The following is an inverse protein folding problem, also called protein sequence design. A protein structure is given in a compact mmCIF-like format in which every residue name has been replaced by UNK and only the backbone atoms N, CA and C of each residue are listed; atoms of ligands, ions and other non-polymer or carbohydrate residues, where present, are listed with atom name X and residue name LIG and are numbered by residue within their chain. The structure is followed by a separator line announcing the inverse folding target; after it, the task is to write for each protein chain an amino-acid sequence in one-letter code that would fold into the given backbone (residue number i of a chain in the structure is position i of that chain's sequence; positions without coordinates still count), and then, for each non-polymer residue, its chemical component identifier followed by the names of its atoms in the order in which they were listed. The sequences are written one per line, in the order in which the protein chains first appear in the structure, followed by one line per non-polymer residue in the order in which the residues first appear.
data_IF_172233599385
#
_entry.id   IF_172233599385
#
_cell.length_a   1.000
_cell.length_b   1.000
_cell.length_c   1.000
_cell.angle_alpha   90.00
_cell.angle_beta   90.00
_cell.angle_gamma   90.00
#
_symmetry.space_group_name_H-M   'P 1'
#
loop_
_entity.id
_entity.type
_entity.pdbx_description
1 polymer ?
#
# COMPACT_ATOMS: atom_id res chain seq x y z
N UNK A 1 25.26 4.52 -9.87
CA UNK A 1 24.55 3.45 -11.06
C UNK A 1 24.04 2.99 -10.00
N UNK A 2 22.98 2.05 -10.89
CA UNK A 2 21.71 0.70 -9.80
C UNK A 2 22.88 -0.61 -9.54
N UNK A 3 22.87 -1.35 -8.87
CA UNK A 3 23.30 -2.87 -8.54
C UNK A 3 22.49 -3.50 -8.55
N UNK A 4 22.78 -4.54 -8.33
CA UNK A 4 21.96 -5.97 -7.83
C UNK A 4 22.68 -5.97 -6.36
N UNK A 5 21.86 -6.20 -4.88
CA UNK A 5 22.64 -6.33 -4.04
C UNK A 5 22.47 -7.39 -3.36
N UNK A 6 21.64 -8.78 -4.44
CA UNK A 6 21.57 -10.29 -3.70
C UNK A 6 19.88 -9.87 -3.48
N UNK A 7 19.26 -11.00 -3.17
CA UNK A 7 18.23 -11.26 -2.47
C UNK A 7 17.60 -10.99 -0.85
N UNK A 8 16.67 -10.54 -0.51
CA UNK A 8 16.30 -10.11 0.95
C UNK A 8 14.79 -10.09 0.75
N UNK A 9 14.46 -10.18 1.93
CA UNK A 9 13.01 -10.12 2.48
C UNK A 9 12.71 -8.49 3.48
N UNK A 10 11.55 -7.74 3.47
CA UNK A 10 11.33 -6.85 4.26
C UNK A 10 11.48 -6.95 6.16
N UNK A 11 11.19 -8.85 5.79
CA UNK A 11 11.15 -9.33 7.29
C UNK A 11 12.69 -8.93 7.84
N UNK A 12 13.62 -8.67 7.04
CA UNK A 12 15.38 -8.45 7.37
C UNK A 12 15.23 -6.77 8.26
N UNK A 13 14.68 -6.54 7.70
CA UNK A 13 14.65 -5.04 8.34
C UNK A 13 13.31 -4.98 9.53
N UNK A 14 12.40 -5.35 9.43
CA UNK A 14 11.08 -4.93 10.14
C UNK A 14 10.99 -6.22 11.35
N UNK A 15 11.67 -7.17 11.21
CA UNK A 15 11.22 -8.76 11.18
C UNK A 15 9.33 -8.82 11.24
N UNK A 16 8.40 -9.19 11.93
CA UNK A 16 7.05 -9.45 11.63
C UNK A 16 5.92 -7.77 12.33
N UNK A 17 6.80 -6.96 12.55
CA UNK A 17 6.56 -5.43 12.62
C UNK A 17 5.62 -5.05 11.54
N UNK A 18 4.56 -5.50 11.60
CA UNK A 18 4.12 -5.19 10.14
C UNK A 18 2.49 -4.89 10.39
N UNK A 19 2.17 -3.91 9.32
CA UNK A 19 0.55 -3.16 9.47
C UNK A 19 0.17 -2.95 8.41
N UNK A 20 -0.91 -3.31 8.11
CA UNK A 20 -1.71 -3.59 6.78
C UNK A 20 -2.85 -2.99 6.64
N UNK A 21 -3.54 -2.51 5.57
CA UNK A 21 -5.24 -1.82 5.81
C UNK A 21 -5.53 -2.13 6.51
N UNK A 22 -5.85 -3.40 7.28
CA UNK A 22 -7.29 -3.34 8.49
C UNK A 22 -6.86 -3.20 9.71
N UNK A 23 -5.13 -2.94 9.73
CA UNK A 23 -4.78 -2.30 11.02
C UNK A 23 -4.87 -3.68 12.27
N UNK A 24 -4.10 -5.06 11.90
CA UNK A 24 -4.06 -5.73 11.98
C UNK A 24 -2.65 -6.45 12.48
N UNK A 25 -1.96 -5.74 13.10
CA UNK A 25 -0.33 -6.35 13.22
C UNK A 25 -0.30 -7.51 12.95
N UNK A 26 0.42 -8.02 12.42
CA UNK A 26 1.10 -9.44 12.22
C UNK A 26 1.74 -9.91 13.19
N UNK A 27 2.83 -9.51 13.95
CA UNK A 27 3.37 -10.04 15.73
C UNK A 27 2.15 -9.31 16.53
N UNK A 28 1.19 -11.09 17.08
CA UNK A 28 0.44 -11.09 17.61
C UNK A 28 0.35 -11.00 18.94
N UNK A 29 1.54 -10.34 19.32
CA UNK A 29 2.06 -9.48 20.69
C UNK A 29 1.36 -8.16 21.28
N UNK A 30 0.76 -7.53 19.98
CA UNK A 30 0.18 -6.32 19.71
C UNK A 30 -1.06 -6.87 19.09
N UNK A 31 -2.37 -6.10 19.45
CA UNK A 31 -3.73 -6.09 19.43
C UNK A 31 -4.11 -5.48 18.09
N UNK A 32 -4.71 -5.51 17.54
CA UNK A 32 -5.32 -4.61 16.15
C UNK A 32 -6.65 -4.55 16.70
N UNK A 33 -6.75 -2.94 15.75
CA UNK A 33 -7.85 -2.80 15.67
C UNK A 33 -9.55 -2.94 16.35
N UNK A 34 -9.55 -4.08 16.10
CA UNK A 34 -10.88 -5.14 16.28
C UNK A 34 -10.89 -4.79 17.76
N UNK A 35 -9.82 -5.24 18.61
CA UNK A 35 -9.50 -5.56 19.52
C UNK A 35 -9.28 -4.51 20.39
N UNK A 36 -8.72 -3.28 20.05
CA UNK A 36 -7.74 -2.56 20.94
C UNK A 36 -8.47 -0.62 20.41
N UNK A 37 -9.71 -0.38 19.75
CA UNK A 37 -10.02 0.97 18.99
C UNK A 37 -10.11 1.93 20.27
N UNK A 38 -10.77 1.13 21.36
CA UNK A 38 -11.23 2.00 22.38
C UNK A 38 -9.61 2.41 23.56
N UNK A 39 -8.83 1.49 23.51
CA UNK A 39 -7.37 2.16 23.67
C UNK A 39 -6.82 2.97 23.11
N UNK A 40 -6.96 2.93 21.44
CA UNK A 40 -6.87 4.18 20.32
C UNK A 40 -7.55 5.61 20.32
N UNK A 41 -8.26 5.57 21.69
CA UNK A 41 -9.25 6.66 21.45
C UNK A 41 -9.83 6.63 20.30
N UNK A 42 -10.65 5.59 19.76
CA UNK A 42 -11.47 5.72 18.42
C UNK A 42 -13.14 5.47 18.79
N UNK A 43 -13.70 5.87 18.07
CA UNK A 43 -15.02 6.22 18.18
C UNK A 43 -15.60 4.76 18.23
N UNK A 44 -14.98 4.14 16.98
CA UNK A 44 -15.84 2.16 16.13
C UNK A 44 -14.36 1.63 15.68
N UNK A 45 -14.50 0.60 15.69
CA UNK A 45 -13.25 -0.39 14.76
C UNK A 45 -13.54 -0.07 13.39
N UNK A 46 -14.18 0.33 12.45
CA UNK A 46 -14.27 0.79 11.62
C UNK A 46 -12.88 1.47 10.85
N UNK A 47 -12.33 0.83 10.08
CA UNK A 47 -10.88 1.25 9.34
C UNK A 47 -10.90 2.49 9.03
N UNK A 48 -10.19 3.27 9.47
CA UNK A 48 -10.32 4.90 8.76
C UNK A 48 -8.97 4.51 7.72
N UNK A 49 -9.38 5.79 6.93
CA UNK A 49 -8.49 5.80 5.79
C UNK A 49 -6.88 6.65 6.64
N UNK A 50 -5.99 5.98 5.52
CA UNK A 50 -4.82 6.55 5.98
C UNK A 50 -4.39 8.07 5.88
N UNK A 51 -4.98 8.91 5.71
CA UNK A 51 -5.29 10.27 5.54
C UNK A 51 -6.06 10.93 6.75
N UNK A 52 -7.24 10.26 7.60
CA UNK A 52 -7.79 10.23 8.72
C UNK A 52 -7.03 10.87 9.84
N UNK A 53 -7.24 11.43 10.93
CA UNK A 53 -6.91 12.08 12.18
C UNK A 53 -6.99 10.58 13.02
N UNK A 54 -8.22 9.57 12.76
CA UNK A 54 -8.31 8.36 13.80
C UNK A 54 -7.19 7.07 12.96
N UNK A 55 -6.88 7.43 11.64
CA UNK A 55 -5.23 6.74 11.24
C UNK A 55 -4.23 7.06 11.82
N UNK A 56 -3.94 8.01 12.31
CA UNK A 56 -2.84 8.51 12.97
C UNK A 56 -2.61 8.22 14.48
N UNK A 57 -4.42 8.18 15.38
CA UNK A 57 -4.18 7.61 16.78
C UNK A 57 -3.87 6.17 16.29
N UNK A 58 -4.23 5.89 15.77
CA UNK A 58 -4.23 3.97 15.42
C UNK A 58 -2.66 3.89 15.70
N UNK A 59 -1.93 4.39 14.12
CA UNK A 59 -0.49 4.35 14.02
C UNK A 59 0.55 4.56 15.33
N UNK A 60 0.33 6.15 15.84
CA UNK A 60 1.13 6.52 17.40
C UNK A 60 0.82 5.59 18.30
N UNK A 61 -0.34 4.49 18.56
CA UNK A 61 -0.76 3.88 19.43
C UNK A 61 0.01 2.55 19.08
N UNK A 62 -0.03 2.26 18.17
CA UNK A 62 1.01 0.68 17.82
C UNK A 62 2.46 0.93 18.12
N UNK A 63 2.79 2.58 17.83
CA UNK A 63 4.45 2.80 17.62
C UNK A 63 4.62 2.57 19.34
N UNK A 64 4.02 3.47 20.19
CA UNK A 64 4.02 2.96 21.59
C UNK A 64 3.93 1.73 22.16
N UNK A 65 3.14 0.54 21.53
CA UNK A 65 2.88 -0.46 21.81
C UNK A 65 3.76 -1.45 21.76
N UNK A 66 4.21 -1.19 20.54
CA UNK A 66 5.50 -2.18 19.67
C UNK A 66 6.52 -1.96 20.61
N UNK A 67 7.04 -0.20 21.20
CA UNK A 67 7.72 0.06 21.85
C UNK A 67 7.66 -0.84 23.35
N UNK A 68 6.75 -0.56 23.87
CA UNK A 68 6.22 -1.51 25.08
C UNK A 68 6.58 -3.37 25.01
N UNK A 69 6.46 -3.43 23.77
CA UNK A 69 6.73 -5.01 23.14
C UNK A 69 7.77 -5.50 23.21
N UNK A 70 8.71 -4.57 22.20
CA UNK A 70 10.22 -4.77 22.73
C UNK A 70 10.48 -5.09 23.83
N UNK A 71 10.71 -4.55 24.89
CA UNK A 71 11.00 -4.34 26.26
C UNK A 71 12.05 -2.93 26.62
N UNK A 72 11.84 -2.16 25.39
CA UNK A 72 12.76 -0.80 25.79
C UNK A 72 12.09 0.19 26.50
N UNK A 73 12.84 0.46 27.67
CA UNK A 73 12.65 1.55 28.42
C UNK A 73 11.85 3.19 28.02
N UNK A 74 13.12 3.60 26.77
CA UNK A 74 12.92 4.93 26.44
C UNK A 74 11.82 5.27 25.78
N UNK A 75 11.34 6.23 25.86
CA UNK A 75 10.07 6.81 25.35
C UNK A 75 10.23 7.38 23.62
N UNK A 76 9.53 6.46 22.90
CA UNK A 76 9.25 7.53 21.20
C UNK A 76 9.42 8.98 21.78
N UNK A 77 10.35 9.57 21.28
CA UNK A 77 10.48 11.18 20.94
C UNK A 77 10.31 11.44 19.50
N UNK A 78 10.90 11.05 18.33
CA UNK A 78 11.04 11.29 17.28
C UNK A 78 10.38 10.15 16.42
N UNK A 79 9.95 10.93 15.22
CA UNK A 79 9.21 10.23 13.76
C UNK A 79 9.80 10.16 12.75
N UNK A 80 10.75 9.62 12.41
CA UNK A 80 10.79 9.37 10.52
C UNK A 80 9.38 8.72 9.83
N UNK A 81 9.38 8.91 8.62
CA UNK A 81 8.67 8.61 7.93
C UNK A 81 9.09 8.36 6.47
N UNK A 82 8.97 7.22 5.94
CA UNK A 82 9.33 6.50 4.75
C UNK A 82 8.00 6.84 3.99
N UNK A 83 7.67 7.41 2.60
CA UNK A 83 7.12 7.27 2.00
C UNK A 83 7.29 7.55 0.03
N UNK A 84 6.36 7.48 -0.66
CA UNK A 84 6.24 7.60 -2.04
C UNK A 84 5.58 8.94 -2.74
N UNK A 85 4.27 9.19 -1.36
CA UNK A 85 3.63 10.16 -2.10
C UNK A 85 3.16 11.12 -1.03
N UNK A 86 3.15 12.11 -1.24
CA UNK A 86 2.85 13.61 -0.24
C UNK A 86 1.18 13.75 0.23
N UNK A 87 0.61 13.40 -0.69
CA UNK A 87 -1.09 13.30 -0.08
C UNK A 87 -1.25 12.17 0.32
N UNK A 88 -0.62 10.97 1.02
CA UNK A 88 -1.00 10.14 1.43
C UNK A 88 0.32 9.67 2.66
N UNK A 89 1.49 9.63 2.42
CA UNK A 89 2.39 9.43 3.47
C UNK A 89 2.70 11.00 3.93
N UNK A 90 2.82 11.47 3.71
CA UNK A 90 3.35 13.38 4.06
C UNK A 90 1.88 13.25 5.06
N UNK A 91 0.57 13.55 4.55
CA UNK A 91 -0.54 13.68 5.33
C UNK A 91 -0.35 12.76 6.51
N UNK A 92 -0.45 11.53 6.49
CA UNK A 92 -0.47 10.62 7.29
C UNK A 92 0.93 10.85 8.29
N UNK A 93 2.17 11.24 7.75
CA UNK A 93 3.16 12.02 9.14
C UNK A 93 2.51 12.71 9.89
N UNK A 94 2.02 13.79 8.84
CA UNK A 94 1.45 15.24 9.54
C UNK A 94 0.66 15.05 10.76
N UNK A 95 -0.63 14.02 10.07
CA UNK A 95 -1.69 13.91 11.54
C UNK A 95 -0.93 13.08 12.60
N UNK A 96 0.42 12.40 12.37
CA UNK A 96 0.56 11.50 13.62
C UNK A 96 1.75 12.43 13.99
N UNK A 97 2.43 13.48 13.67
CA UNK A 97 3.38 14.86 14.51
C UNK A 97 2.04 15.41 14.94
N UNK A 98 0.89 15.48 14.76
CA UNK A 98 -0.02 16.16 15.31
C UNK A 98 -0.44 15.39 16.68
N UNK A 99 -0.69 14.28 16.66
CA UNK A 99 -1.30 13.27 17.42
C UNK A 99 -0.39 13.21 18.58
N UNK A 100 0.90 12.76 18.05
CA UNK A 100 2.11 12.43 19.08
C UNK A 100 3.11 13.53 19.72
N UNK A 101 2.85 14.69 19.41
CA UNK A 101 3.62 16.01 19.68
C UNK A 101 5.07 15.40 19.52
N UNK A 102 5.65 14.65 18.73
CA UNK A 102 7.20 13.76 18.76
C UNK A 102 7.97 14.91 17.35
N UNK A 103 9.24 15.03 18.04
CA UNK A 103 9.65 15.81 16.67
C UNK A 103 9.72 14.31 15.68
N UNK A 104 9.43 15.32 14.52
CA UNK A 104 8.93 14.41 13.14
C UNK A 104 10.18 15.20 12.11
N UNK A 105 10.59 14.12 11.06
CA UNK A 105 10.65 13.92 9.98
C UNK A 105 10.14 13.47 8.61
N UNK A 106 9.88 13.96 7.73
CA UNK A 106 9.14 12.62 6.39
C UNK A 106 10.19 12.29 4.77
N UNK A 107 10.36 11.69 4.81
CA UNK A 107 10.89 11.42 3.08
C UNK A 107 10.17 10.58 2.21
N UNK A 108 9.61 12.03 1.69
CA UNK A 108 8.87 11.43 0.44
C UNK A 108 9.45 10.80 -1.23
N UNK A 109 9.73 10.30 -1.32
CA UNK A 109 10.80 9.62 -2.39
C UNK A 109 9.97 9.07 -4.00
N UNK A 110 10.85 9.78 -5.04
CA UNK A 110 10.03 9.07 -6.16
C UNK A 110 10.97 10.09 -7.84
N UNK A 111 11.83 8.19 -8.05
CA UNK A 111 12.74 8.97 -8.81
C UNK A 111 12.57 9.21 -9.94
N UNK A 112 13.41 10.29 -10.70
CA UNK A 112 12.89 11.24 -11.61
C UNK A 112 14.16 11.36 -12.80
N UNK A 113 14.91 10.62 -13.24
CA UNK A 113 16.00 10.99 -14.20
C UNK A 113 15.84 11.69 -15.24
N UNK A 114 15.04 12.01 -15.90
CA UNK A 114 14.95 13.43 -16.85
C UNK A 114 14.71 14.50 -15.75
N UNK A 115 14.95 14.69 -14.76
CA UNK A 115 15.49 16.14 -13.86
C UNK A 115 16.83 15.96 -13.24
N UNK A 116 17.06 17.26 -12.78
CA UNK A 116 18.82 16.98 -11.78
C UNK A 116 18.04 16.52 -10.84
N UNK A 117 19.10 15.65 -9.99
CA UNK A 117 19.10 15.94 -8.69
C UNK A 117 18.66 16.60 -7.40
N UNK A 118 17.82 16.74 -7.26
CA UNK A 118 17.09 17.81 -6.18
C UNK A 118 16.05 17.00 -4.58
N UNK A 119 16.31 17.84 -3.86
CA UNK A 119 15.55 17.71 -2.62
C UNK A 119 14.89 18.85 -2.48
N UNK A 120 13.55 19.22 -1.92
CA UNK A 120 12.69 20.55 -1.83
C UNK A 120 11.75 20.13 -0.27
N UNK A 121 11.96 21.13 0.80
CA UNK A 121 11.52 20.82 2.00
C UNK A 121 10.13 21.70 1.45
N UNK A 122 9.35 20.58 2.32
CA UNK A 122 7.39 21.59 2.39
C UNK A 122 7.34 21.33 4.11
N UNK A 123 6.94 22.63 4.27
CA UNK A 123 6.05 22.39 6.19
C UNK A 123 7.39 22.20 6.84
N UNK A 124 8.61 22.45 7.14
CA UNK A 124 9.51 22.24 7.19
C UNK A 124 10.25 21.23 7.80
N UNK A 125 9.60 19.83 7.39
CA UNK A 125 9.50 18.84 8.20
C UNK A 125 9.62 17.48 6.72
N UNK A 126 8.88 18.22 5.59
CA UNK A 126 8.68 17.04 5.01
C UNK A 126 9.62 17.11 3.53
N UNK A 127 10.57 16.44 3.22
CA UNK A 127 11.29 17.03 2.54
C UNK A 127 11.43 15.87 1.24
N UNK A 128 11.20 16.05 -0.28
CA UNK A 128 10.66 16.02 -0.98
C UNK A 128 11.59 15.71 -2.05
N UNK A 129 12.43 14.67 -2.46
CA UNK A 129 13.32 14.15 -3.31
C UNK A 129 13.10 13.22 -4.62
N UNK A 130 13.85 13.55 -5.79
CA UNK A 130 13.97 12.84 -6.76
C UNK A 130 14.69 11.75 -7.22
N UNK A 131 15.40 11.67 -6.08
CA UNK A 131 16.23 10.43 -5.95
C UNK A 131 16.23 9.41 -4.83
N UNK A 132 15.95 8.50 -4.61
CA UNK A 132 16.56 7.48 -3.74
C UNK A 132 17.37 7.79 -2.93
N UNK A 133 18.76 7.87 -3.55
CA UNK A 133 19.96 7.87 -2.93
C UNK A 133 20.20 9.43 -2.29
N UNK A 134 19.09 10.31 -2.23
CA UNK A 134 19.23 11.44 -1.20
C UNK A 134 18.53 11.24 0.14
N UNK A 135 18.44 9.92 0.41
CA UNK A 135 17.94 9.30 1.57
C UNK A 135 19.13 9.33 3.05
N UNK A 136 20.35 9.53 2.20
CA UNK A 136 21.97 9.49 3.16
C UNK A 136 22.11 10.82 3.71
N UNK A 137 21.92 12.28 2.66
CA UNK A 137 22.01 13.12 2.42
C UNK A 137 20.51 14.10 3.55
N UNK A 138 19.75 13.42 3.67
CA UNK A 138 18.66 13.96 4.19
C UNK A 138 18.87 13.28 5.79
N UNK A 139 19.89 12.20 5.78
CA UNK A 139 19.44 11.39 7.53
C UNK A 139 20.83 12.55 7.61
N UNK A 140 21.95 12.63 7.14
CA UNK A 140 22.61 13.41 7.44
C UNK A 140 22.50 14.83 8.00
N UNK A 141 21.51 15.58 7.11
CA UNK A 141 21.00 16.42 7.72
C UNK A 141 20.16 16.77 8.71
N UNK A 142 19.61 15.62 9.48
CA UNK A 142 18.53 15.56 10.37
C UNK A 142 19.68 15.34 11.49
N UNK A 143 20.13 14.51 11.62
CA UNK A 143 22.04 14.24 12.46
C UNK A 143 22.45 15.53 12.65
N UNK A 144 22.77 16.76 11.90
CA UNK A 144 23.21 17.93 12.12
C UNK A 144 21.90 18.87 12.58
N UNK A 145 20.52 18.60 12.33
CA UNK A 145 19.65 19.59 13.47
C UNK A 145 19.46 18.79 14.54
N UNK A 146 20.23 17.49 14.99
CA UNK A 146 20.47 16.88 16.23
C UNK A 146 18.83 16.18 16.89
N UNK A 147 18.55 15.31 15.71
CA UNK A 147 18.05 13.88 15.63
C UNK A 147 19.09 12.94 16.16
N UNK A 148 18.56 12.08 17.22
CA UNK A 148 18.90 11.30 18.20
C UNK A 148 19.64 10.07 17.12
N UNK A 149 18.21 9.67 16.67
CA UNK A 149 18.38 8.45 15.48
C UNK A 149 18.57 7.21 16.43
N UNK A 150 18.02 6.67 17.53
CA UNK A 150 18.33 6.01 19.03
C UNK A 150 17.41 5.08 18.86
N UNK A 151 17.17 4.37 20.14
CA UNK A 151 16.00 3.68 20.68
C UNK A 151 15.16 4.55 20.54
N UNK A 152 14.73 5.90 20.88
CA UNK A 152 14.10 7.09 21.19
C UNK A 152 13.16 7.05 19.90
N UNK A 153 13.62 6.79 18.45
CA UNK A 153 13.10 7.03 17.58
C UNK A 153 12.68 5.88 16.87
N UNK A 154 11.13 6.38 16.26
CA UNK A 154 10.35 5.39 15.83
C UNK A 154 10.59 5.71 13.78
N UNK A 155 10.64 4.51 13.45
CA UNK A 155 11.12 4.54 11.72
C UNK A 155 9.77 3.65 11.13
N UNK A 156 9.19 4.85 10.28
CA UNK A 156 7.66 4.21 9.74
C UNK A 156 8.01 4.01 8.28
N UNK A 157 7.91 2.84 7.64
CA UNK A 157 8.17 2.83 6.01
C UNK A 157 6.73 2.28 5.52
N UNK A 158 6.75 3.23 4.40
CA UNK A 158 5.33 2.35 3.89
C UNK A 158 6.16 1.17 2.57
N UNK A 159 5.32 0.36 2.59
CA UNK A 159 5.35 -1.29 1.91
C UNK A 159 5.39 -0.29 0.66
N UNK A 160 4.25 -0.34 -0.44
CA UNK A 160 4.45 -0.15 -1.92
C UNK A 160 4.51 1.11 -2.20
N UNK A 161 5.47 0.75 -3.48
CA UNK A 161 5.83 1.81 -4.08
C UNK A 161 7.23 2.44 -2.96
N UNK A 162 7.93 2.05 -1.65
CA UNK A 162 8.67 2.80 -1.44
C UNK A 162 9.44 2.08 -0.83
N UNK A 163 9.42 0.62 0.55
CA UNK A 163 10.41 -0.12 0.84
C UNK A 163 10.55 -1.66 -0.64
N UNK A 164 9.24 -1.64 -1.25
CA UNK A 164 9.27 -2.71 -2.75
C UNK A 164 8.91 -1.69 -3.62
N UNK A 165 9.55 -1.91 -5.22
CA UNK A 165 8.80 -1.10 -6.19
C UNK A 165 8.99 0.06 -6.06
N UNK A 166 9.96 0.97 -5.66
CA UNK A 166 10.75 1.99 -5.59
C UNK A 166 10.09 3.31 -6.42
N UNK A 167 9.16 4.15 -6.36
CA UNK A 167 8.42 5.20 -7.16
C UNK A 167 9.34 5.71 -8.22
N UNK A 168 8.86 5.51 -9.36
CA UNK A 168 9.40 5.84 -10.60
C UNK A 168 10.65 5.68 -11.43
N UNK A 169 11.07 4.13 -10.40
CA UNK A 169 12.37 3.21 -10.68
C UNK A 169 11.42 2.02 -11.04
N UNK A 170 10.88 1.45 -10.53
CA UNK A 170 10.57 -0.13 -10.38
C UNK A 170 8.75 -0.32 -10.11
N UNK A 171 8.07 0.65 -9.85
CA UNK A 171 6.42 0.50 -9.35
C UNK A 171 5.20 0.19 -10.39
N UNK A 172 5.98 0.17 -11.75
CA UNK A 172 5.41 -0.16 -12.85
C UNK A 172 4.85 -2.08 -13.11
N UNK A 173 6.27 -2.44 -11.91
CA UNK A 173 5.56 -3.87 -12.39
C UNK A 173 4.56 -4.80 -10.75
N UNK A 174 4.44 -3.59 -9.99
CA UNK A 174 3.22 -3.57 -8.91
C UNK A 174 2.09 -3.30 -9.61
N UNK A 175 2.29 -2.33 -10.30
CA UNK A 175 1.18 -1.89 -10.81
C UNK A 175 0.78 -3.10 -12.00
N UNK A 176 1.23 -3.46 -12.40
CA UNK A 176 1.04 -4.93 -13.72
C UNK A 176 0.79 -6.03 -12.33
N UNK A 177 1.15 -6.41 -11.38
CA UNK A 177 0.74 -7.25 -10.45
C UNK A 177 -0.87 -7.32 -10.47
N UNK A 178 -0.71 -5.97 -10.11
CA UNK A 178 -2.32 -5.86 -9.70
C UNK A 178 -3.19 -5.81 -10.88
N UNK A 179 -3.00 -5.44 -12.51
CA UNK A 179 -3.74 -5.61 -13.25
C UNK A 179 -3.88 -7.28 -13.66
N UNK A 180 -2.79 -7.88 -13.95
CA UNK A 180 -2.64 -9.24 -13.64
C UNK A 180 -3.92 -10.09 -12.81
N UNK A 181 -3.52 -9.39 -11.30
CA UNK A 181 -4.52 -10.27 -10.61
C UNK A 181 -6.63 -9.72 -11.00
N UNK A 182 -6.67 -8.31 -11.50
CA UNK A 182 -7.81 -7.73 -11.95
C UNK A 182 -8.32 -8.77 -13.36
N UNK A 183 -7.62 -8.50 -13.80
CA UNK A 183 -7.75 -10.26 -15.44
C UNK A 183 -7.78 -11.14 -14.90
N UNK A 184 -7.23 -12.02 -13.97
CA UNK A 184 -7.71 -13.24 -13.43
C UNK A 184 -9.01 -13.62 -13.01
N UNK A 185 -9.32 -12.51 -12.07
CA UNK A 185 -10.65 -12.74 -11.11
C UNK A 185 -11.67 -12.14 -12.45
N UNK A 186 -11.61 -11.80 -13.47
CA UNK A 186 -12.38 -11.39 -14.51
C UNK A 186 -12.78 -12.23 -15.60
N UNK A 187 -11.42 -13.09 -15.81
CA UNK A 187 -11.54 -14.42 -16.75
C UNK A 187 -12.33 -15.80 -15.41
N UNK A 188 -12.29 -15.71 -14.21
CA UNK A 188 -12.83 -16.86 -13.59
C UNK A 188 -14.18 -16.12 -13.07
N UNK A 189 -14.58 -15.08 -13.53
CA UNK A 189 -16.41 -14.89 -13.26
C UNK A 189 -16.79 -14.82 -14.69
N UNK A 190 -16.40 -14.18 -15.28
CA UNK A 190 -17.08 -13.80 -17.09
C UNK A 190 -16.37 -14.94 -17.61
N UNK A 191 -15.75 -15.58 -18.11
CA UNK A 191 -15.37 -16.72 -19.06
C UNK A 191 -14.72 -16.08 -20.50
N UNK A 192 -15.36 -16.47 -21.23
CA UNK A 192 -15.45 -16.50 -22.41
C UNK A 192 -16.10 -15.02 -22.85
N UNK A 193 -16.56 -14.76 -22.47
CA UNK A 193 -17.08 -12.94 -22.36
C UNK A 193 -16.49 -11.90 -21.69
N UNK A 194 -15.39 -12.03 -21.07
CA UNK A 194 -14.48 -11.38 -20.82
C UNK A 194 -14.08 -10.77 -21.79
N UNK A 195 -14.64 -9.10 -22.43
CA UNK A 195 -13.81 -8.21 -23.18
C UNK A 195 -12.61 -7.49 -22.21
N UNK A 196 -11.16 -7.63 -22.43
CA UNK A 196 -10.19 -6.76 -21.65
C UNK A 196 -9.81 -5.80 -22.04
N UNK A 197 -10.23 -5.43 -23.36
CA UNK A 197 -9.90 -4.36 -24.10
C UNK A 197 -10.89 -2.66 -24.00
N UNK A 198 -12.40 -3.48 -24.01
CA UNK A 198 -13.54 -2.68 -23.50
C UNK A 198 -13.42 -2.20 -21.82
N UNK A 199 -12.82 -3.49 -21.25
CA UNK A 199 -12.15 -3.28 -19.13
C UNK A 199 -11.57 -2.19 -19.33
N UNK A 200 -10.29 -2.16 -20.26
CA UNK A 200 -9.41 -0.84 -19.90
C UNK A 200 -9.52 0.33 -20.05
N UNK A 201 -10.64 0.32 -20.91
CA UNK A 201 -11.23 1.36 -21.50
C UNK A 201 -12.49 2.18 -20.79
N UNK A 202 -12.56 1.43 -19.98
CA UNK A 202 -13.68 1.55 -18.94
C UNK A 202 -13.20 1.92 -17.63
N UNK A 203 -12.05 1.33 -17.23
CA UNK A 203 -10.94 1.27 -15.91
C UNK A 203 -10.71 2.98 -16.16
N UNK A 204 -9.94 3.28 -17.62
CA UNK A 204 -9.25 4.62 -17.63
C UNK A 204 -10.18 5.62 -17.22
N UNK A 205 -11.33 5.12 -17.95
CA UNK A 205 -12.32 6.46 -18.19
C UNK A 205 -13.10 6.70 -16.64
N UNK A 206 -13.14 5.82 -15.79
CA UNK A 206 -14.05 5.57 -14.78
C UNK A 206 -13.02 5.93 -13.35
N UNK A 207 -11.40 6.01 -13.99
CA UNK A 207 -10.23 6.77 -13.06
C UNK A 207 -10.33 7.76 -12.83
N UNK A 208 -10.90 8.27 -13.19
CA UNK A 208 -10.88 10.22 -13.54
C UNK A 208 -11.57 10.95 -12.36
N UNK A 209 -10.86 11.79 -11.73
CA UNK A 209 -11.70 12.75 -10.69
C UNK A 209 -12.99 13.02 -10.66
N UNK A 210 -13.30 13.00 -12.20
CA UNK A 210 -14.79 13.10 -11.78
C UNK A 210 -16.10 12.33 -11.80
N UNK A 211 -15.67 10.93 -11.46
CA UNK A 211 -15.77 10.09 -10.84
C UNK A 211 -15.82 9.50 -9.34
N UNK A 212 -14.78 10.15 -8.99
CA UNK A 212 -14.20 9.61 -7.27
C UNK A 212 -14.85 10.05 -6.72
N UNK A 213 -16.38 10.79 -6.92
CA UNK A 213 -17.80 10.21 -5.55
C UNK A 213 -18.26 9.00 -5.46
N UNK A 214 -18.25 8.64 -6.84
CA UNK A 214 -18.55 6.87 -6.87
C UNK A 214 -17.43 6.16 -7.05
N UNK A 215 -16.38 6.09 -7.01
CA UNK A 215 -15.12 4.41 -7.30
C UNK A 215 -14.72 5.42 -5.87
N UNK A 216 -14.27 6.51 -5.00
CA UNK A 216 -13.98 6.84 -3.61
C UNK A 216 -12.34 6.86 -4.06
N UNK A 217 -11.78 7.16 -5.17
CA UNK A 217 -10.35 6.48 -5.31
C UNK A 217 -9.81 4.99 -5.04
N UNK A 218 -11.11 4.25 -4.86
CA UNK A 218 -10.56 2.67 -4.55
C UNK A 218 -10.90 2.06 -5.25
N UNK A 219 -9.41 0.82 -5.75
CA UNK A 219 -9.44 -0.27 -6.65
C UNK A 219 -10.29 -1.41 -6.65
N UNK A 220 -10.68 -1.46 -5.60
CA UNK A 220 -11.81 -2.79 -5.40
C UNK A 220 -13.28 -2.01 -6.25
N UNK A 221 -13.84 -0.91 -6.21
CA UNK A 221 -14.90 -0.22 -6.52
C UNK A 221 -14.99 0.16 -7.64
N UNK A 222 -13.68 0.39 -8.35
CA UNK A 222 -13.38 0.93 -9.64
C UNK A 222 -13.37 -1.06 -10.61
N UNK A 223 -12.73 -1.61 -9.95
CA UNK A 223 -12.60 -3.39 -10.78
C UNK A 223 -13.67 -3.84 -10.74
N UNK A 224 -15.09 -3.47 -9.45
CA UNK A 224 -15.80 -3.86 -9.52
C UNK A 224 -16.70 -3.64 -10.94
N UNK A 225 -16.99 -2.53 -10.28
CA UNK A 225 -17.75 -1.22 -11.56
C UNK A 225 -17.66 -1.82 -13.00
N UNK A 226 -16.15 -1.93 -13.48
CA UNK A 226 -15.84 -2.34 -14.62
C UNK A 226 -15.97 -4.06 -15.03
N UNK A 227 -16.28 -4.70 -13.65
CA UNK A 227 -16.61 -6.38 -14.31
C UNK A 227 -17.99 -5.93 -14.43
N UNK A 228 -19.15 -5.25 -14.09
CA UNK A 228 -20.55 -5.81 -14.03
C UNK A 228 -20.52 -4.75 -15.35
N UNK A 229 -20.20 -3.63 -15.62
CA UNK A 229 -20.13 -3.06 -17.18
C UNK A 229 -19.70 -3.78 -18.42
N UNK A 230 -18.75 -4.67 -18.42
CA UNK A 230 -18.29 -5.77 -19.13
C UNK A 230 -19.40 -6.84 -19.09
N UNK A 231 -20.52 -7.15 -18.13
CA UNK A 231 -21.52 -7.95 -18.53
C UNK A 231 -22.54 -7.30 -19.27
N UNK A 232 -22.46 -6.05 -19.56
CA UNK A 232 -23.52 -5.31 -20.11
C UNK A 232 -25.14 -5.05 -19.09
N UNK A 233 -24.68 -5.76 -18.30
CA UNK A 233 -25.94 -5.44 -17.35
C UNK A 233 -26.25 -4.13 -17.00
N UNK A 234 -25.43 -3.25 -16.83
CA UNK A 234 -25.17 -1.46 -16.82
C UNK A 234 -24.34 -0.78 -18.07
N UNK A 235 -24.35 -0.04 -18.81
CA UNK A 235 -23.54 0.78 -19.42
C UNK A 235 -22.92 1.87 -18.67
N UNK A 236 -21.63 2.40 -19.26
CA UNK A 236 -20.66 2.98 -19.10
C UNK A 236 -21.63 4.78 -19.21
N UNK A 237 -22.35 4.65 -20.58
CA UNK A 237 -23.28 6.03 -20.85
C UNK A 237 -24.27 6.26 -19.71
N UNK A 238 -24.84 5.02 -19.29
CA UNK A 238 -25.67 5.08 -17.99
C UNK A 238 -25.25 5.66 -16.87
N UNK A 239 -23.97 4.91 -16.27
CA UNK A 239 -23.33 5.34 -15.17
C UNK A 239 -22.99 6.83 -15.53
N UNK A 240 -21.91 7.47 -17.24
CA UNK A 240 -22.19 8.56 -16.65
C UNK A 240 -23.35 9.68 -16.69
N UNK A 241 -24.02 9.08 -17.28
CA UNK A 241 -26.08 10.06 -16.86
C UNK A 241 -25.87 10.17 -15.62
N UNK A 242 -25.94 9.08 -15.13
CA UNK A 242 -26.21 8.62 -13.00
C UNK A 242 -25.65 9.77 -12.45
N UNK A 243 -24.32 10.11 -12.96
CA UNK A 243 -23.34 10.73 -12.10
C UNK A 243 -23.37 12.18 -12.68
N UNK A 244 -23.54 12.45 -14.26
CA UNK A 244 -24.29 13.88 -14.51
C UNK A 244 -25.28 14.62 -13.71
N UNK A 245 -26.47 13.43 -13.19
CA UNK A 245 -27.54 14.46 -13.22
C UNK A 245 -27.62 14.28 -11.50
N UNK A 246 -26.17 13.86 -10.79
CA UNK A 246 -26.07 13.40 -9.54
C UNK A 246 -27.19 12.49 -8.91
N UNK A 247 -27.86 11.34 -9.59
CA UNK A 247 -28.46 10.51 -9.06
C UNK A 247 -27.53 9.43 -8.56
N UNK A 248 -26.27 8.94 -9.05
CA UNK A 248 -25.28 8.15 -8.50
C UNK A 248 -23.73 8.82 -8.00
N UNK A 249 -24.12 9.27 -6.48
CA UNK A 249 -23.12 9.87 -5.74
C UNK A 249 -21.97 8.87 -5.13
N UNK A 250 -22.37 7.75 -4.58
CA UNK A 250 -21.61 6.98 -3.99
C UNK A 250 -21.82 5.10 -4.48
N UNK A 251 -21.09 4.39 -4.22
CA UNK A 251 -20.37 3.04 -4.86
C UNK A 251 -22.15 1.94 -4.08
N UNK A 252 -22.62 2.43 -2.79
CA UNK A 252 -23.33 1.75 -2.22
C UNK A 252 -24.86 2.40 -2.90
N UNK A 253 -24.96 3.10 -3.64
CA UNK A 253 -26.06 3.25 -4.32
C UNK A 253 -25.90 2.50 -5.53
N UNK A 254 -24.36 2.40 -6.23
CA UNK A 254 -24.10 1.44 -7.79
C UNK A 254 -24.66 0.13 -7.12
N UNK A 255 -24.33 -0.42 -6.13
CA UNK A 255 -24.58 -1.82 -5.86
C UNK A 255 -26.24 -2.35 -5.63
N UNK A 256 -26.80 -1.12 -5.22
CA UNK A 256 -28.69 -1.53 -5.12
C UNK A 256 -28.76 -1.42 -6.33
N UNK A 257 -28.17 -0.37 -7.65
CA UNK A 257 -28.70 -0.39 -8.84
C UNK A 257 -28.26 -1.73 -9.72
N UNK A 258 -27.35 -2.72 -9.49
CA UNK A 258 -26.83 -3.88 -9.53
C UNK A 258 -27.59 -4.90 -9.33
N UNK A 259 -27.92 -4.21 -7.90
CA UNK A 259 -29.39 -6.12 -7.33
C UNK A 259 -30.42 -5.54 -7.99
N UNK A 260 -30.48 -4.62 -8.27
CA UNK A 260 -31.81 -4.42 -8.81
C UNK A 260 -31.81 -4.85 -10.68
N UNK A 261 -31.07 -4.86 -11.22
CA UNK A 261 -30.76 -5.07 -12.68
C UNK A 261 -30.95 -6.49 -12.98
N UNK A 262 -29.75 -7.31 -11.97
CA UNK A 262 -30.05 -9.09 -11.93
C UNK A 262 -31.22 -9.56 -11.38
N UNK A 263 -31.91 -8.85 -10.67
CA UNK A 263 -33.10 -9.17 -10.18
C UNK A 263 -34.52 -9.14 -11.46
N UNK A 264 -34.22 -8.44 -12.49
CA UNK A 264 -34.89 -8.16 -13.71
C UNK A 264 -34.74 -9.30 -14.76
N UNK A 265 -32.82 -9.16 -14.63
CA UNK A 265 -32.49 -9.83 -15.98
C UNK A 265 -31.62 -11.55 -15.18
N UNK A 266 -32.50 -12.84 -14.62
CA UNK A 266 -32.12 -13.61 -14.21
C UNK A 266 -31.03 -14.60 -14.95
N UNK A 267 -30.42 -14.39 -16.26
CA UNK A 267 -29.93 -14.94 -17.05
C UNK A 267 -28.47 -14.60 -16.58
N UNK A 268 -28.47 -13.33 -15.52
CA UNK A 268 -26.87 -12.80 -15.66
C UNK A 268 -26.70 -14.44 -14.39
N UNK A 269 -25.14 -15.03 -14.98
CA UNK A 269 -24.51 -16.26 -14.68
C UNK A 269 -24.04 -16.30 -13.56
N UNK A 270 -23.88 -17.31 -12.57
CA UNK A 270 -24.27 -17.67 -11.18
C UNK A 270 -23.13 -16.91 -10.47
N UNK A 271 -21.85 -17.26 -11.48
CA UNK A 271 -20.80 -16.48 -11.04
C UNK A 271 -20.85 -15.34 -10.55
N UNK A 272 -21.49 -14.73 -11.11
CA UNK A 272 -21.41 -12.93 -11.46
C UNK A 272 -22.10 -12.57 -10.10
N UNK A 273 -23.83 -13.41 -9.80
CA UNK A 273 -24.32 -13.31 -8.44
C UNK A 273 -23.25 -13.66 -7.35
N UNK A 274 -22.52 -14.60 -7.09
CA UNK A 274 -21.81 -15.00 -6.11
C UNK A 274 -21.18 -14.02 -5.61
N UNK A 275 -20.11 -13.56 -6.19
CA UNK A 275 -19.47 -12.53 -6.61
C UNK A 275 -20.44 -11.14 -5.79
N UNK A 276 -21.30 -10.30 -6.46
CA UNK A 276 -22.15 -9.70 -6.11
C UNK A 276 -22.28 -9.74 -4.90
N UNK A 277 -23.10 -10.67 -4.34
CA UNK A 277 -23.37 -10.96 -3.14
C UNK A 277 -22.45 -10.56 -1.84
N UNK A 278 -20.89 -11.11 -2.16
CA UNK A 278 -19.92 -11.10 -1.50
C UNK A 278 -19.64 -9.66 -0.90
N UNK A 279 -19.01 -9.11 -2.62
CA UNK A 279 -18.77 -7.63 -2.80
C UNK A 279 -19.96 -7.17 -1.84
N UNK A 280 -21.40 -6.86 -1.84
CA UNK A 280 -22.61 -6.50 -0.99
C UNK A 280 -22.55 -6.56 0.31
N UNK A 281 -22.29 -7.99 0.54
CA UNK A 281 -22.21 -8.27 2.10
C UNK A 281 -21.14 -6.93 2.66
N UNK A 282 -19.86 -7.38 2.03
CA UNK A 282 -18.49 -6.69 2.82
C UNK A 282 -19.50 -5.39 2.84
N UNK A 283 -19.43 -4.58 1.45
CA UNK A 283 -19.96 -3.30 1.71
C UNK A 283 -20.90 -3.05 2.97
N UNK A 284 -21.73 -3.64 3.25
CA UNK A 284 -23.02 -3.66 4.39
C UNK A 284 -22.31 -3.47 5.70
N UNK A 285 -20.84 -4.22 5.85
CA UNK A 285 -20.18 -4.22 7.28
C UNK A 285 -19.12 -3.13 7.29
N UNK A 286 -19.08 -1.86 6.20
CA UNK A 286 -17.87 -0.90 5.72
C UNK A 286 -16.53 -1.57 5.67
N UNK A 287 -16.23 -2.70 4.66
CA UNK A 287 -14.91 -3.03 4.58
C UNK A 287 -14.74 -2.01 3.33
N UNK A 288 -13.55 -1.44 3.58
CA UNK A 288 -12.97 -0.54 2.81
C UNK A 288 -11.93 -1.50 1.63
N UNK A 289 -12.33 -2.37 1.76
CA UNK A 289 -11.88 -3.37 0.31
C UNK A 289 -12.70 -4.41 0.23
N UNK A 290 -13.58 -4.08 -0.49
CA UNK A 290 -14.78 -5.37 -0.13
C UNK A 290 -15.08 -6.25 -1.53
N UNK A 291 -13.67 -6.21 -2.83
CA UNK A 291 -13.25 -7.37 -3.96
C UNK A 291 -12.70 -8.13 -3.39
N UNK A 292 -12.68 -9.30 -2.51
CA UNK A 292 -11.76 -10.14 -1.55
C UNK A 292 -11.55 -11.29 -2.91
N UNK A 293 -11.76 -11.19 -3.89
CA UNK A 293 -11.51 -12.38 -4.73
C UNK A 293 -10.39 -11.83 -5.92
N UNK A 294 -10.48 -10.22 -5.96
CA UNK A 294 -9.52 -9.76 -6.36
C UNK A 294 -8.52 -9.27 -6.12
N UNK A 295 -8.79 -8.98 -4.46
CA UNK A 295 -7.14 -8.92 -3.75
C UNK A 295 -6.24 -9.95 -3.76
N UNK A 296 -6.78 -11.52 -3.29
CA UNK A 296 -6.45 -12.75 -3.33
C UNK A 296 -5.69 -13.04 -4.53
N UNK A 297 -6.16 -12.76 -5.77
CA UNK A 297 -5.70 -12.71 -7.05
C UNK A 297 -4.79 -11.90 -7.38
N UNK A 298 -4.50 -10.33 -6.41
CA UNK A 298 -3.46 -9.56 -7.09
C UNK A 298 -2.56 -9.90 -5.75
N UNK A 299 -2.68 -11.34 -4.28
CA UNK A 299 -1.71 -11.53 -4.32
C UNK A 299 -0.89 -12.22 -5.01
N UNK A 300 -1.44 -13.44 -5.22
CA UNK A 300 -0.66 -14.42 -6.20
C UNK A 300 -0.09 -13.80 -7.30
N UNK A 301 -0.65 -12.75 -8.13
CA UNK A 301 0.15 -12.08 -8.87
C UNK A 301 1.28 -11.19 -8.46
N UNK A 302 1.32 -10.51 -7.41
CA UNK A 302 2.14 -10.00 -6.96
C UNK A 302 3.01 -11.12 -6.31
N UNK A 303 3.32 -12.51 -5.99
CA UNK A 303 4.55 -12.83 -5.59
C UNK A 303 5.03 -13.58 -6.86
N UNK A 304 4.30 -13.73 -7.70
CA UNK A 304 4.99 -14.42 -8.91
C UNK A 304 5.57 -12.96 -9.91
N UNK A 305 5.60 -11.74 -9.00
CA UNK A 305 7.00 -10.76 -9.62
C UNK A 305 8.04 -11.04 -8.54
N UNK A 306 7.71 -11.68 -7.28
CA UNK A 306 8.88 -11.69 -6.50
C UNK A 306 10.29 -12.32 -6.71
N UNK A 307 11.18 -12.38 -6.87
CA UNK A 307 12.45 -13.51 -6.63
C UNK A 307 12.23 -14.31 -7.92
N UNK A 308 11.40 -14.38 -8.62
CA UNK A 308 10.99 -14.81 -10.05
C UNK A 308 12.32 -14.91 -11.20
N UNK A 309 13.12 -13.67 -11.13
CA UNK A 309 14.15 -13.73 -12.50
C UNK A 309 15.66 -14.39 -11.56
N UNK A 310 16.64 -15.06 -12.24
CA UNK A 310 17.56 -15.89 -11.99
C UNK A 310 18.63 -14.60 -11.03
N UNK A 311 19.71 -15.16 -10.35
CA UNK A 311 20.53 -14.26 -9.66
C UNK A 311 21.30 -13.62 -10.52
N UNK A 312 21.54 -14.28 -12.00
CA UNK A 312 22.60 -13.62 -12.70
C UNK A 312 21.51 -12.35 -13.96
N UNK A 313 20.70 -11.75 -13.47
CA UNK A 313 19.67 -11.23 -14.32
C UNK A 313 20.82 -10.21 -14.45
N UNK A 314 19.99 -9.10 -15.37
CA UNK A 314 20.72 -7.64 -15.08
C UNK A 314 20.33 -6.67 -14.35
N UNK A 315 20.53 -5.69 -13.90
CA UNK A 315 19.59 -4.80 -13.18
C UNK A 315 18.60 -4.40 -13.92
N UNK A 316 18.48 -3.93 -15.31
CA UNK A 316 17.54 -3.53 -16.22
C UNK A 316 16.31 -4.65 -16.62
N UNK A 317 16.34 -5.92 -16.64
CA UNK A 317 15.47 -6.88 -16.54
C UNK A 317 14.92 -7.17 -15.05
N UNK A 318 15.52 -7.35 -14.17
CA UNK A 318 15.48 -6.91 -12.12
C UNK A 318 14.11 -6.05 -12.63
N UNK A 319 14.15 -4.57 -12.89
CA UNK A 319 13.67 -3.66 -12.60
C UNK A 319 12.23 -3.36 -13.76
N UNK A 320 12.40 -4.10 -14.81
CA UNK A 320 11.53 -4.50 -15.58
C UNK A 320 10.33 -5.56 -15.32
N UNK A 321 10.99 -6.52 -14.75
CA UNK A 321 9.75 -8.04 -14.72
C UNK A 321 9.93 -8.13 -12.97
N UNK A 322 10.70 -7.86 -12.23
CA UNK A 322 10.21 -8.33 -10.34
C UNK A 322 10.09 -7.25 -10.26
N UNK A 323 9.29 -7.44 -8.76
CA UNK A 323 9.46 -6.61 -8.10
C UNK A 323 10.55 -6.61 -6.75
N UNK A 324 11.27 -5.33 -7.10
CA UNK A 324 12.57 -5.34 -5.84
C UNK A 324 12.26 -4.50 -5.32
N UNK A 325 13.06 -4.92 -4.06
CA UNK A 325 13.29 -4.30 -2.43
C UNK A 325 14.09 -2.84 -3.19
N UNK A 326 13.86 -1.44 -2.63
CA UNK A 326 14.61 -0.71 -2.83
C UNK A 326 15.68 -0.76 -2.03
N UNK A 327 16.70 -0.88 -2.15
CA UNK A 327 18.07 -0.96 -1.62
C UNK A 327 18.54 0.29 -0.80
N UNK A 328 18.26 1.11 -1.35
CA UNK A 328 18.54 2.95 -0.12
C UNK A 328 17.69 2.85 0.93
N UNK A 329 16.48 2.35 1.01
CA UNK A 329 15.38 2.44 1.88
C UNK A 329 15.92 0.83 3.39
N UNK A 330 16.37 -0.46 2.17
CA UNK A 330 16.63 -1.48 2.91
C UNK A 330 17.82 -0.73 3.91
N UNK A 331 19.15 -0.70 3.27
CA UNK A 331 20.17 0.17 3.64
C UNK A 331 19.77 1.04 4.98
N UNK A 332 19.12 1.95 4.58
CA UNK A 332 18.93 3.13 5.88
C UNK A 332 18.04 2.24 6.92
N UNK A 333 17.47 1.40 6.68
CA UNK A 333 16.46 0.18 7.88
C UNK A 333 17.35 -0.10 8.63
N UNK A 334 18.32 -0.75 8.20
CA UNK A 334 19.28 -1.59 8.43
C UNK A 334 20.35 -0.99 9.78
N UNK A 335 20.50 0.26 9.14
CA UNK A 335 21.28 1.36 9.81
C UNK A 335 20.46 1.59 10.81
N UNK A 336 19.64 2.17 10.82
CA UNK A 336 18.39 2.64 12.00
C UNK A 336 18.19 1.53 13.17
N UNK A 337 17.84 0.09 12.87
CA UNK A 337 18.05 -1.26 13.30
C UNK A 337 19.19 -1.47 14.44
N UNK A 338 20.06 -1.41 13.56
CA UNK A 338 21.85 -1.71 14.27
C UNK A 338 22.09 0.08 15.41
N UNK A 339 21.12 0.92 15.63
CA UNK A 339 20.81 1.96 16.46
C UNK A 339 19.98 1.77 17.53
N UNK A 340 19.48 0.79 17.30
CA UNK A 340 18.25 0.34 18.29
C UNK A 340 16.83 0.99 17.89
N UNK A 341 16.50 2.28 16.43
CA UNK A 341 15.69 2.76 16.18
C UNK A 341 14.27 1.91 16.06
N UNK A 342 13.29 2.15 16.62
CA UNK A 342 12.09 1.18 15.88
C UNK A 342 11.74 1.02 14.33
N UNK A 343 11.62 0.14 13.95
CA UNK A 343 11.33 0.04 12.72
C UNK A 343 9.97 -0.46 12.39
N UNK A 344 8.77 -0.08 12.01
CA UNK A 344 7.50 -0.25 11.70
C UNK A 344 7.41 -0.11 10.38
N UNK A 345 6.63 -1.32 9.16
CA UNK A 345 6.36 -0.89 8.60
C UNK A 345 4.48 -1.09 8.03
N UNK A 346 4.35 -0.16 7.19
CA UNK A 346 3.01 0.29 7.86
C UNK A 346 2.28 0.36 6.00
N UNK A 347 1.05 -0.03 5.85
CA UNK A 347 0.99 -0.18 4.24
C UNK A 347 -0.26 0.25 4.16
N UNK A 348 -1.40 1.04 3.42
CA UNK A 348 -2.61 0.70 2.97
C UNK A 348 -2.95 -0.45 1.60
N UNK A 349 -2.07 -1.52 1.53
CA UNK A 349 -2.39 -2.56 0.48
C UNK A 349 -3.11 -3.59 1.89
N UNK A 350 -4.30 -4.27 1.22
CA UNK A 350 -5.58 -4.66 1.98
C UNK A 350 -4.57 -6.05 2.64
N UNK A 351 -4.77 -6.61 3.62
CA UNK A 351 -4.60 -7.80 4.27
C UNK A 351 -4.57 -9.03 3.16
N UNK A 352 -5.83 -9.31 2.33
CA UNK A 352 -6.01 -10.18 1.28
C UNK A 352 -5.07 -10.01 0.03
N UNK A 353 -4.53 -8.89 -0.30
CA UNK A 353 -3.77 -8.42 -0.94
C UNK A 353 -1.98 -8.60 -0.40
N UNK A 354 -1.82 -9.26 0.81
CA UNK A 354 -0.92 -9.02 1.18
C UNK A 354 -0.40 -10.14 2.11
N UNK A 355 -1.17 -11.43 2.20
CA UNK A 355 -1.39 -12.83 2.95
C UNK A 355 -1.66 -13.46 2.57
N UNK A 356 -1.31 -15.02 2.25
CA UNK A 356 -1.54 -15.81 1.92
C UNK A 356 -2.92 -16.66 2.44
N UNK A 357 -3.63 -17.06 1.28
CA UNK A 357 -4.99 -17.05 1.75
C UNK A 357 -4.98 -18.56 1.73
N UNK A 358 -5.37 -19.74 3.05
CA UNK A 358 -5.62 -20.75 3.36
C UNK A 358 -5.60 -22.14 2.34
N UNK A 359 -7.16 -21.34 1.80
CA UNK A 359 -7.16 -22.40 0.55
C UNK A 359 -6.53 -22.03 -0.90
N UNK A 360 -6.29 -20.93 -1.42
CA UNK A 360 -6.18 -20.38 -2.47
C UNK A 360 -4.51 -20.42 -2.57
N UNK A 361 -3.61 -19.88 -1.19
CA UNK A 361 -1.89 -19.74 -1.59
C UNK A 361 -1.93 -20.61 -0.80
N UNK A 362 -2.13 -21.67 0.17
CA UNK A 362 -1.16 -21.89 1.25
C UNK A 362 0.12 -22.32 1.11
N UNK A 363 0.65 -22.19 -0.02
CA UNK A 363 1.96 -22.60 -0.19
C UNK A 363 3.08 -21.09 -0.32
N UNK A 364 1.92 -20.12 -0.24
CA UNK A 364 2.82 -19.07 -0.29
C UNK A 364 3.21 -18.13 1.14
N UNK A 365 4.75 -17.48 0.73
CA UNK A 365 4.62 -16.53 2.56
C UNK A 365 4.26 -15.09 2.29
N UNK A 366 3.64 -14.44 3.52
CA UNK A 366 2.96 -13.39 3.36
C UNK A 366 4.23 -12.26 2.80
N UNK A 367 3.86 -11.15 2.15
CA UNK A 367 4.40 -10.57 1.69
C UNK A 367 6.06 -9.33 2.46
N UNK A 368 5.75 -9.16 3.47
CA UNK A 368 7.16 -9.15 4.32
C UNK A 368 8.05 -9.86 3.98
N UNK A 369 7.80 -11.45 3.82
CA UNK A 369 8.63 -12.44 4.10
C UNK A 369 9.13 -12.95 2.47
N UNK A 370 8.41 -12.47 1.59
CA UNK A 370 8.77 -12.99 0.40
C UNK A 370 10.04 -12.76 0.05
N UNK A 371 11.47 -13.21 -0.69
CA UNK A 371 12.25 -12.92 -1.18
C UNK A 371 12.32 -12.43 -2.87
N UNK A 372 12.94 -11.61 -2.76
CA UNK A 372 12.95 -10.69 -4.01
C UNK A 372 14.68 -10.01 -3.95
N UNK A 373 14.79 -9.75 -5.25
CA UNK A 373 16.24 -8.99 -5.66
C UNK A 373 16.17 -8.03 -4.86
N UNK A 374 17.58 -6.83 -4.21
CA UNK A 374 17.35 -5.74 -3.89
C UNK A 374 18.17 -5.04 -4.86
N UNK A 375 17.66 -3.95 -5.43
CA UNK A 375 18.27 -2.85 -6.66
C UNK A 375 18.03 -1.97 -6.18
N UNK A 376 19.13 -0.97 -6.23
CA UNK A 376 19.03 0.87 -6.05
C UNK A 376 21.08 0.86 -6.30
N UNK A 377 21.19 1.85 -5.62
CA UNK A 377 22.45 2.75 -5.16
C UNK A 377 22.97 2.03 -3.74
N UNK A 378 24.11 1.81 -3.44
CA UNK A 378 25.23 1.78 -2.29
C UNK A 378 25.22 3.47 -1.21
N UNK A 379 24.40 2.93 -0.40
CA UNK A 379 24.57 4.19 0.76
C UNK A 379 25.26 3.55 1.75
N UNK A 380 26.12 2.56 2.13
CA UNK A 380 26.90 1.97 3.47
C UNK A 380 27.91 2.63 3.37
N UNK A 381 28.59 3.64 2.43
CA UNK A 381 29.97 4.03 3.06
C UNK A 381 29.34 5.31 3.64
N UNK A 382 28.17 6.49 2.78
CA UNK A 382 27.29 7.29 2.83
C UNK A 382 27.04 7.25 4.66
N UNK A 383 26.52 6.47 5.08
CA UNK A 383 25.72 5.89 6.08
C UNK A 383 26.59 5.64 7.03
N UNK A 384 28.03 4.80 6.83
CA UNK A 384 28.74 4.53 7.85
C UNK A 384 30.05 5.78 8.63
N UNK A 385 29.80 7.30 7.63
CA UNK A 385 30.20 8.38 7.85
C UNK A 385 29.61 9.29 9.24
N UNK A 386 28.20 8.84 9.27
CA UNK A 386 27.36 9.36 10.47
C UNK A 386 27.80 8.83 11.97
#
# INVERSE_FOLDING_TARGET
MYENFGRAALADICDDWVIYRNLEPLDKRVPGLKHAFYDMELRSEQIPRKQDRDYAKAAVWFVNRIQQVRGVRTPIGELLFLGDTLFNDGQAFANMIDESGWRGACFIGAERLDQEPATRIEQETIYIANRWSSLAEWVAALKAQGFRLDASTAVIIDIDKTAIGAKGRNDKVIDRARLAGIYRTMDSVLGEDFDQALYEQHYNELNRARYHLLTADNQDYLAYICMVLNTRLISLDEVGREVESKSLDSFEQFIRWVDSRMMINPSAGEALREVHEAVNGSVRIGDPTPFKRFRRQEFVSTMEHMGNMPDSASVQELLENEITITEEVYQLAQWLKARQCQILCLSDKPDEASRPHPRVSPDLAPLHRAQTHRVGVDLREALSKL
#
